data_IF_783570650162
#
_entry.id   IF_783570650162
#
_cell.length_a   1.000
_cell.length_b   1.000
_cell.length_c   1.000
_cell.angle_alpha   90.00
_cell.angle_beta   90.00
_cell.angle_gamma   90.00
#
_symmetry.space_group_name_H-M   'P 1'
#
loop_
_entity.id
_entity.type
_entity.pdbx_description
1 polymer ?
#
# COMPACT_ATOMS: atom_id res chain seq x y z
N UNK A 1 -29.88 -7.19 10.76
CA UNK A 1 -31.15 -6.57 9.60
C UNK A 1 -30.17 -6.08 8.34
N UNK A 2 -30.75 -6.23 7.19
CA UNK A 2 -29.94 -6.18 5.65
C UNK A 2 -29.77 -4.23 5.81
N UNK A 3 -28.02 -3.86 5.26
CA UNK A 3 -27.85 -2.89 5.00
C UNK A 3 -28.37 -2.09 4.28
N UNK A 4 -29.21 -2.60 2.78
CA UNK A 4 -30.31 -1.92 1.56
C UNK A 4 -31.37 -1.94 2.69
N UNK A 5 -32.05 -2.36 3.82
CA UNK A 5 -33.06 -2.34 4.00
C UNK A 5 -33.44 -1.37 5.27
N UNK A 6 -32.35 -0.86 6.06
CA UNK A 6 -32.12 0.17 6.82
C UNK A 6 -32.04 1.22 6.11
N UNK A 7 -31.13 0.86 4.59
CA UNK A 7 -31.42 2.84 4.41
C UNK A 7 -32.67 3.00 3.47
N UNK A 8 -33.77 2.06 3.23
CA UNK A 8 -34.67 1.95 3.31
C UNK A 8 -35.42 2.67 3.92
N UNK A 9 -35.75 1.85 4.89
CA UNK A 9 -36.61 2.41 6.37
C UNK A 9 -36.18 3.48 6.59
N UNK A 10 -34.80 3.87 7.15
CA UNK A 10 -34.07 5.43 7.92
C UNK A 10 -34.47 6.22 6.72
N UNK A 11 -34.31 6.46 5.88
CA UNK A 11 -34.16 6.98 4.91
C UNK A 11 -34.97 7.33 3.56
N UNK A 12 -35.78 6.22 3.59
CA UNK A 12 -36.90 5.99 2.32
C UNK A 12 -36.15 6.17 1.06
N UNK A 13 -35.12 5.45 0.37
CA UNK A 13 -34.62 5.43 -0.55
C UNK A 13 -35.28 4.19 -1.43
N UNK A 14 -35.60 4.70 -2.76
CA UNK A 14 -36.54 3.40 -3.57
C UNK A 14 -35.41 2.60 -3.81
N UNK A 15 -36.05 1.43 -4.12
CA UNK A 15 -35.19 0.43 -4.56
C UNK A 15 -34.24 0.85 -6.45
N UNK A 16 -34.79 1.67 -7.15
CA UNK A 16 -34.00 2.19 -8.30
C UNK A 16 -32.83 3.03 -7.66
N UNK A 17 -33.15 3.65 -6.85
CA UNK A 17 -32.08 4.65 -6.01
C UNK A 17 -30.97 3.94 -5.36
N UNK A 18 -30.81 3.03 -4.50
CA UNK A 18 -30.49 1.83 -4.07
C UNK A 18 -29.34 1.09 -5.35
N UNK A 19 -30.56 0.69 -6.10
CA UNK A 19 -29.23 -0.06 -7.60
C UNK A 19 -28.81 0.66 -8.34
N UNK A 20 -28.47 2.18 -8.49
CA UNK A 20 -28.33 3.21 -8.87
C UNK A 20 -26.79 3.72 -7.99
N UNK A 21 -26.76 3.17 -6.55
CA UNK A 21 -26.05 3.80 -5.62
C UNK A 21 -24.90 2.59 -5.88
N UNK A 22 -25.53 1.52 -5.75
CA UNK A 22 -25.08 -0.10 -5.84
C UNK A 22 -24.03 0.25 -6.68
N UNK A 23 -24.70 0.14 -8.13
CA UNK A 23 -23.98 -0.03 -9.34
C UNK A 23 -23.13 1.04 -9.07
N UNK A 24 -22.67 2.00 -8.77
CA UNK A 24 -21.69 2.96 -8.61
C UNK A 24 -20.87 2.47 -7.63
N UNK A 25 -21.21 2.27 -6.82
CA UNK A 25 -20.08 1.13 -5.31
C UNK A 25 -19.64 -0.03 -5.78
N UNK A 26 -20.24 -0.80 -6.85
CA UNK A 26 -19.73 -1.92 -7.19
C UNK A 26 -17.79 -1.92 -6.79
N UNK A 27 -17.01 -1.21 -7.34
CA UNK A 27 -15.92 -1.37 -7.12
C UNK A 27 -14.79 -1.16 -5.96
N UNK A 28 -15.68 -0.19 -4.51
CA UNK A 28 -15.43 -0.39 -3.29
C UNK A 28 -16.01 -1.16 -2.97
N UNK A 29 -17.18 -1.72 -2.67
CA UNK A 29 -17.69 -3.09 -2.45
C UNK A 29 -17.10 -3.89 -2.29
N UNK A 30 -16.58 -4.14 -3.94
CA UNK A 30 -15.67 -5.67 -4.14
C UNK A 30 -14.14 -5.33 -3.70
N UNK A 31 -13.62 -4.15 -3.45
CA UNK A 31 -12.75 -3.73 -2.74
C UNK A 31 -12.91 -4.03 -1.40
N UNK A 32 -13.72 -3.90 -0.41
CA UNK A 32 -13.67 -4.08 1.53
C UNK A 32 -13.85 -5.54 0.94
N UNK A 33 -14.73 -6.49 0.27
CA UNK A 33 -14.74 -7.84 0.12
C UNK A 33 -13.52 -8.58 -0.13
N UNK A 34 -12.88 -7.86 -0.78
CA UNK A 34 -11.00 -9.04 -1.07
C UNK A 34 -10.27 -8.76 -0.04
N UNK A 35 -10.35 -7.45 0.95
CA UNK A 35 -9.78 -6.95 1.80
C UNK A 35 -10.36 -8.00 3.02
N UNK A 36 -11.16 -8.45 3.26
CA UNK A 36 -12.32 -9.50 4.15
C UNK A 36 -11.51 -10.87 3.80
N UNK A 37 -11.77 -10.79 2.68
CA UNK A 37 -11.28 -12.53 2.20
C UNK A 37 -10.14 -12.67 2.26
N UNK A 38 -9.08 -11.61 1.83
CA UNK A 38 -7.04 -12.03 2.11
C UNK A 38 -6.87 -11.97 3.21
N UNK A 39 -8.14 -11.74 4.66
CA UNK A 39 -7.22 -12.54 5.88
C UNK A 39 -7.56 -14.19 6.00
N UNK A 40 -8.49 -15.05 4.83
CA UNK A 40 -8.43 -16.20 5.53
C UNK A 40 -7.95 -16.82 4.23
N UNK A 41 -7.27 -15.81 3.29
CA UNK A 41 -6.33 -16.05 2.20
C UNK A 41 -5.04 -16.74 3.08
N UNK A 42 -4.37 -15.50 4.11
CA UNK A 42 -3.49 -15.15 4.81
C UNK A 42 -3.53 -16.10 5.67
N UNK A 43 -4.39 -16.87 6.43
CA UNK A 43 -4.50 -17.80 7.29
C UNK A 43 -3.93 -19.10 6.66
N UNK A 44 -4.72 -19.66 5.44
CA UNK A 44 -4.17 -20.43 4.73
C UNK A 44 -3.00 -20.83 4.71
N UNK A 45 -2.13 -19.57 4.47
CA UNK A 45 -0.44 -19.24 4.05
C UNK A 45 0.51 -19.41 5.52
N UNK A 46 -0.21 -19.81 6.25
CA UNK A 46 0.64 -20.02 7.82
C UNK A 46 0.82 -18.65 8.21
N UNK A 47 -0.07 -17.24 7.64
CA UNK A 47 0.38 -16.15 8.64
C UNK A 47 -0.90 -16.13 9.87
N UNK A 48 0.01 -15.50 11.03
CA UNK A 48 -0.67 -15.33 12.37
C UNK A 48 -1.08 -13.73 12.55
N UNK A 49 -1.59 -13.32 13.73
CA UNK A 49 -1.44 -11.68 14.00
C UNK A 49 -2.58 -11.32 12.94
N UNK A 50 -3.30 -11.71 11.99
CA UNK A 50 -4.20 -11.25 11.22
C UNK A 50 -4.85 -9.84 11.07
N UNK A 51 -4.66 -8.36 11.09
CA UNK A 51 -5.18 -7.47 11.38
C UNK A 51 -6.00 -6.80 10.03
N UNK A 52 -6.45 -6.09 9.58
CA UNK A 52 -7.02 -5.24 8.86
C UNK A 52 -6.95 -4.11 9.17
N UNK A 53 -6.47 -2.98 8.46
CA UNK A 53 -6.00 -1.76 9.00
C UNK A 53 -6.43 -0.90 7.90
N UNK A 54 -6.80 0.68 8.11
CA UNK A 54 -6.64 1.78 7.34
C UNK A 54 -5.96 2.67 7.28
N UNK A 55 -4.70 2.10 6.42
CA UNK A 55 -3.52 2.99 6.18
C UNK A 55 -3.41 3.33 5.28
N UNK A 56 -3.09 4.51 4.11
CA UNK A 56 -2.36 4.34 2.92
C UNK A 56 -1.43 3.46 2.46
N UNK A 57 -0.67 3.03 3.30
CA UNK A 57 0.12 1.98 2.66
C UNK A 57 0.03 0.57 2.44
N UNK A 58 -0.73 0.03 3.35
CA UNK A 58 -1.40 -1.22 2.77
C UNK A 58 -2.73 -1.64 4.11
N UNK A 59 -3.25 -2.82 3.38
CA UNK A 59 -4.68 -3.13 4.07
C UNK A 59 -4.39 -3.98 5.28
N UNK A 60 -3.48 -5.03 5.30
CA UNK A 60 -3.39 -5.79 6.39
C UNK A 60 -2.00 -5.97 6.82
N UNK A 61 -2.35 -5.85 8.39
CA UNK A 61 -0.29 -6.48 9.23
C UNK A 61 -1.02 -7.80 9.03
N UNK A 62 0.50 -8.65 9.52
CA UNK A 62 -0.19 -10.21 9.56
C UNK A 62 1.35 -10.58 10.05
N UNK A 63 1.80 -11.39 10.47
CA UNK A 63 3.22 -12.28 11.38
C UNK A 63 3.04 -13.93 10.78
N UNK A 64 4.16 -13.71 9.92
CA UNK A 64 4.72 -15.63 9.93
C UNK A 64 6.14 -15.67 10.38
N UNK A 65 6.54 -16.57 10.92
CA UNK A 65 8.19 -17.02 11.09
C UNK A 65 8.76 -16.19 11.97
N UNK A 66 8.03 -15.30 13.05
CA UNK A 66 8.27 -14.23 13.66
C UNK A 66 8.61 -12.78 12.72
N UNK A 67 8.68 -12.99 11.65
CA UNK A 67 8.51 -11.49 11.16
C UNK A 67 7.48 -11.31 10.60
N UNK A 68 7.29 -9.23 10.52
CA UNK A 68 6.40 -8.61 10.34
C UNK A 68 6.14 -8.59 8.76
N UNK A 69 5.10 -8.69 8.44
CA UNK A 69 4.53 -8.03 7.14
C UNK A 69 3.65 -7.41 7.32
N UNK A 70 3.74 -6.60 6.04
CA UNK A 70 3.00 -4.99 5.28
C UNK A 70 1.86 -5.68 4.45
N UNK A 71 0.44 -5.68 4.19
CA UNK A 71 0.04 -6.48 2.95
C UNK A 71 -1.04 -5.72 2.02
N UNK A 72 -0.57 -4.91 0.82
CA UNK A 72 -1.48 -4.65 0.06
C UNK A 72 -2.47 -5.99 -1.17
N UNK A 73 -3.75 -5.54 -0.57
CA UNK A 73 -4.70 -6.06 -1.41
C UNK A 73 -4.72 -5.74 -2.51
N UNK A 74 -4.80 -6.50 -3.33
CA UNK A 74 -5.13 -6.25 -5.23
C UNK A 74 -5.83 -7.46 -5.96
N UNK A 75 -7.49 -6.90 -6.10
CA UNK A 75 -8.01 -7.46 -6.76
C UNK A 75 -7.34 -8.61 -8.06
N UNK A 76 -6.60 -8.03 -9.14
CA UNK A 76 -6.21 -8.50 -9.99
C UNK A 76 -5.00 -8.03 -10.52
N UNK A 77 -3.78 -8.15 -11.54
CA UNK A 77 -2.92 -8.15 -11.96
C UNK A 77 -3.05 -6.72 -12.98
N UNK A 78 -3.94 -6.56 -13.07
CA UNK A 78 -4.45 -5.16 -13.89
C UNK A 78 -3.11 -4.45 -13.24
N UNK A 79 -2.32 -3.75 -13.68
CA UNK A 79 -1.32 -2.60 -12.92
C UNK A 79 -0.94 -2.59 -11.85
N UNK A 80 -0.62 -3.75 -10.90
CA UNK A 80 -0.51 -3.63 -9.64
C UNK A 80 0.48 -2.40 -8.88
N UNK A 81 0.92 -1.55 -9.90
CA UNK A 81 2.30 -1.25 -9.63
C UNK A 81 1.66 0.47 -9.59
N UNK A 82 0.35 1.05 -10.01
CA UNK A 82 0.08 1.97 -10.83
C UNK A 82 -0.09 2.63 -9.52
N UNK A 83 -0.67 2.45 -8.18
CA UNK A 83 -1.05 2.85 -7.24
C UNK A 83 -0.17 2.98 -5.94
N UNK A 84 1.10 2.36 -6.08
CA UNK A 84 2.31 3.24 -5.85
C UNK A 84 3.08 4.09 -6.46
N UNK A 85 2.43 5.30 -5.59
CA UNK A 85 2.99 6.71 -5.84
C UNK A 85 4.04 6.86 -4.92
N UNK A 86 4.97 7.66 -5.11
CA UNK A 86 5.88 8.48 -4.69
C UNK A 86 5.68 8.53 -3.13
N UNK A 87 4.98 9.33 -3.25
CA UNK A 87 4.32 9.18 -1.37
C UNK A 87 4.22 8.38 -1.03
N UNK A 88 3.55 7.33 -1.41
CA UNK A 88 3.26 5.82 -1.04
C UNK A 88 4.20 5.02 -0.73
N UNK A 89 5.55 5.11 -1.49
CA UNK A 89 7.11 4.37 -1.66
C UNK A 89 7.35 5.13 -0.44
N UNK A 90 7.48 6.67 -0.61
CA UNK A 90 8.22 6.99 0.98
C UNK A 90 7.96 6.65 2.60
N UNK A 91 6.31 5.95 2.44
CA UNK A 91 5.67 5.90 3.36
C UNK A 91 6.04 4.11 3.92
N UNK A 92 6.12 3.57 2.37
CA UNK A 92 6.33 1.86 2.52
C UNK A 92 7.79 1.68 3.12
N UNK A 93 8.96 3.00 2.95
CA UNK A 93 10.27 2.72 3.11
C UNK A 93 10.39 2.84 4.62
N UNK A 94 9.40 3.64 5.34
CA UNK A 94 9.39 3.84 6.92
C UNK A 94 8.77 2.54 7.57
N UNK A 95 8.37 1.58 6.79
CA UNK A 95 8.09 0.24 7.28
C UNK A 95 8.68 -0.49 8.14
N UNK A 96 8.83 -1.53 9.55
CA UNK A 96 9.81 -2.11 10.17
C UNK A 96 9.44 -3.56 9.99
N UNK A 97 9.73 -4.19 8.64
CA UNK A 97 9.15 -5.29 8.20
C UNK A 97 8.74 -5.48 6.35
N UNK A 98 8.74 -6.42 5.91
CA UNK A 98 8.02 -7.30 4.59
C UNK A 98 7.26 -5.79 3.62
N UNK A 99 6.98 -5.57 2.98
CA UNK A 99 5.47 -4.82 2.50
C UNK A 99 5.48 -6.36 0.90
N UNK A 100 3.94 -6.91 1.27
CA UNK A 100 3.97 -7.77 0.41
C UNK A 100 2.65 -6.98 -0.47
N UNK A 101 2.69 -7.62 -1.30
CA UNK A 101 1.44 -7.34 -2.52
C UNK A 101 0.31 -8.74 -2.52
N UNK A 102 -0.56 -8.66 -2.22
CA UNK A 102 -1.79 -10.05 -2.08
C UNK A 102 -2.56 -9.54 -3.45
N UNK A 103 -2.46 -11.05 -4.31
CA UNK A 103 -2.96 -10.85 -5.57
C UNK A 103 -3.94 -11.70 -5.30
N UNK A 104 -5.20 -11.35 -5.31
CA UNK A 104 -6.20 -12.24 -4.81
C UNK A 104 -6.63 -13.29 -6.19
N UNK A 105 -6.62 -12.95 -7.50
CA UNK A 105 -7.48 -13.53 -8.94
C UNK A 105 -6.01 -13.42 -9.68
N UNK A 106 -5.99 -14.56 -10.92
CA UNK A 106 -6.87 -15.40 -11.06
C UNK A 106 -7.04 -16.73 -9.33
N UNK A 107 -5.81 -17.19 -8.87
CA UNK A 107 -5.70 -17.18 -7.58
C UNK A 107 -4.75 -16.85 -6.60
N UNK A 108 -5.13 -16.65 -5.56
CA UNK A 108 -4.27 -15.92 -4.47
C UNK A 108 -2.29 -16.41 -4.59
N UNK A 109 -1.85 -15.06 -4.50
CA UNK A 109 0.02 -15.27 -4.48
C UNK A 109 0.05 -14.40 -3.98
N UNK A 110 0.87 -14.10 -2.88
CA UNK A 110 1.82 -13.01 -1.97
C UNK A 110 3.03 -12.80 -3.09
N UNK A 111 3.24 -11.68 -3.20
CA UNK A 111 4.84 -11.20 -3.90
C UNK A 111 5.14 -10.44 -3.04
N UNK A 112 6.86 -10.28 -3.03
CA UNK A 112 7.13 -8.78 -2.40
C UNK A 112 6.82 -7.61 -3.58
N UNK A 113 6.45 -6.61 -2.63
CA UNK A 113 6.12 -5.49 -3.73
C UNK A 113 7.13 -4.83 -4.35
N UNK A 114 8.64 -4.73 -3.78
CA UNK A 114 9.26 -4.28 -4.52
C UNK A 114 9.67 -5.29 -5.72
N UNK A 115 9.55 -6.24 -5.63
CA UNK A 115 9.82 -7.25 -7.19
C UNK A 115 8.93 -6.41 -8.10
N UNK A 116 7.99 -6.30 -7.65
CA UNK A 116 6.53 -6.00 -8.85
C UNK A 116 7.04 -5.05 -9.56
N UNK A 117 7.42 -3.84 -8.81
CA UNK A 117 7.54 -2.55 -9.25
C UNK A 117 8.47 -2.10 -10.54
N UNK A 118 8.04 -0.92 -11.16
CA UNK A 118 9.40 -0.70 -12.00
C UNK A 118 10.22 -0.24 -11.54
N UNK A 119 11.16 0.03 -12.82
CA UNK A 119 12.85 0.20 -12.28
C UNK A 119 13.06 1.41 -11.53
N UNK A 120 12.29 2.66 -12.13
CA UNK A 120 12.01 3.79 -11.47
C UNK A 120 11.85 3.89 -10.05
N UNK A 121 10.33 3.17 -9.83
CA UNK A 121 9.96 3.48 -8.45
C UNK A 121 11.11 2.27 -7.53
N UNK A 122 11.98 1.14 -7.76
CA UNK A 122 12.53 0.51 -7.20
C UNK A 122 13.52 1.53 -6.61
N UNK A 123 14.62 2.02 -7.54
CA UNK A 123 15.28 3.40 -7.65
C UNK A 123 14.54 3.85 -6.97
N UNK A 124 13.63 4.79 -6.83
CA UNK A 124 12.83 5.56 -5.57
C UNK A 124 12.38 5.39 -4.55
N UNK A 125 12.16 3.96 -4.32
CA UNK A 125 12.19 3.50 -3.00
C UNK A 125 13.21 2.85 -2.22
N UNK A 126 14.13 2.52 -2.96
CA UNK A 126 15.61 2.30 -2.13
C UNK A 126 16.44 3.44 -1.74
N UNK A 127 16.22 4.58 -2.83
CA UNK A 127 16.73 6.47 -2.78
C UNK A 127 15.96 6.28 -0.79
N UNK A 128 14.54 6.18 -0.85
CA UNK A 128 13.57 6.72 0.58
C UNK A 128 14.41 5.58 1.32
N UNK A 129 15.00 4.30 2.02
CA UNK A 129 15.02 3.82 2.37
C UNK A 129 16.58 4.08 3.22
N UNK A 130 16.94 4.27 2.14
CA UNK A 130 18.54 4.74 2.37
C UNK A 130 18.42 6.24 3.07
N UNK A 131 17.79 6.95 2.83
CA UNK A 131 17.52 8.78 3.41
C UNK A 131 17.16 8.52 4.64
N UNK A 132 15.97 7.78 4.91
CA UNK A 132 15.00 7.95 6.07
C UNK A 132 15.53 7.04 7.08
N UNK A 133 16.84 5.94 6.95
CA UNK A 133 16.90 5.37 7.60
C UNK A 133 18.89 5.88 7.83
N UNK A 134 19.10 6.76 7.68
CA UNK A 134 20.13 7.67 7.79
C UNK A 134 21.38 7.08 7.50
N UNK A 135 21.71 6.62 5.92
CA UNK A 135 22.86 5.62 5.76
C UNK A 135 23.20 6.25 4.67
N UNK A 136 23.67 7.72 5.09
CA UNK A 136 24.43 9.05 4.07
C UNK A 136 25.58 8.26 3.38
N UNK A 137 26.70 7.48 3.67
CA UNK A 137 27.74 6.48 2.84
C UNK A 137 26.93 6.28 1.70
N UNK A 138 26.29 5.11 1.80
CA UNK A 138 25.18 3.87 1.17
C UNK A 138 24.66 5.06 0.14
N UNK A 139 24.26 6.07 0.69
CA UNK A 139 23.25 7.36 -0.62
C UNK A 139 24.41 7.95 -0.94
N UNK A 140 25.37 8.65 -0.55
CA UNK A 140 25.99 9.04 -1.29
C UNK A 140 26.83 7.96 -2.71
N UNK A 141 26.86 6.46 -2.48
CA UNK A 141 27.17 5.95 -2.90
C UNK A 141 26.27 5.46 -4.39
N UNK A 142 25.12 5.36 -3.98
CA UNK A 142 23.60 5.42 -4.56
C UNK A 142 23.45 6.15 -5.39
N UNK A 143 23.87 7.81 -5.33
CA UNK A 143 23.55 8.92 -5.90
C UNK A 143 25.24 9.50 -7.08
N UNK A 144 26.17 8.37 -6.97
CA UNK A 144 26.96 8.07 -8.13
C UNK A 144 26.92 7.79 -9.43
N UNK A 145 25.69 7.15 -9.04
CA UNK A 145 25.29 6.14 -10.27
C UNK A 145 23.93 7.71 -10.97
N UNK A 146 24.48 7.66 -12.33
CA UNK A 146 24.00 9.15 -13.04
C UNK A 146 22.26 8.44 -13.54
N UNK A 147 22.31 7.06 -13.66
CA UNK A 147 20.71 6.49 -13.95
C UNK A 147 20.01 6.74 -12.91
N UNK A 148 20.29 6.77 -11.03
CA UNK A 148 20.01 6.59 -10.01
C UNK A 148 19.44 8.32 -10.14
N UNK A 149 20.62 8.90 -10.02
CA UNK A 149 20.60 10.65 -9.80
C UNK A 149 19.42 11.09 -10.81
N UNK A 150 19.36 10.84 -12.17
CA UNK A 150 17.84 11.66 -13.02
C UNK A 150 16.99 11.01 -12.60
N UNK A 151 16.60 9.77 -12.00
CA UNK A 151 15.64 9.02 -11.64
C UNK A 151 14.95 9.93 -10.26
N UNK A 152 15.97 10.12 -9.69
CA UNK A 152 15.90 11.24 -8.76
C UNK A 152 15.49 12.39 -8.64
N UNK A 153 16.09 12.91 -9.72
CA UNK A 153 15.38 14.46 -9.53
C UNK A 153 14.50 14.53 -10.19
N UNK A 154 13.73 13.71 -10.89
CA UNK A 154 12.39 13.93 -11.73
C UNK A 154 11.18 13.33 -10.20
N UNK A 155 11.54 13.28 -9.49
CA UNK A 155 10.94 13.21 -8.26
C UNK A 155 10.81 14.74 -7.05
N UNK A 156 11.99 15.32 -7.09
CA UNK A 156 12.22 16.37 -6.16
C UNK A 156 11.21 17.06 -5.51
N UNK A 157 10.15 17.26 -5.93
CA UNK A 157 8.72 17.64 -5.36
C UNK A 157 8.69 17.23 -4.26
N UNK A 158 8.60 15.62 -4.60
CA UNK A 158 7.89 14.42 -3.33
C UNK A 158 8.69 14.30 -2.59
N UNK A 159 10.20 14.12 -2.85
CA UNK A 159 11.11 14.04 -2.09
C UNK A 159 11.64 15.51 -1.21
N UNK A 160 11.40 16.34 -1.73
CA UNK A 160 11.61 17.67 -0.80
C UNK A 160 10.69 17.71 0.62
N UNK A 161 9.06 17.58 -0.22
CA UNK A 161 8.15 17.27 0.98
C UNK A 161 8.29 16.30 1.79
N UNK A 162 8.94 14.94 1.61
CA UNK A 162 8.39 13.76 2.34
C UNK A 162 9.50 13.65 3.19
N UNK A 163 10.72 14.74 3.27
CA UNK A 163 12.04 14.69 3.72
C UNK A 163 12.31 16.11 4.76
N UNK A 164 11.80 17.24 4.26
CA UNK A 164 11.71 18.28 4.93
C UNK A 164 10.50 17.82 6.14
N UNK A 165 9.41 17.54 6.08
CA UNK A 165 8.15 17.22 7.31
C UNK A 165 8.98 16.31 8.22
N UNK A 166 9.74 15.56 8.24
CA UNK A 166 10.40 14.93 9.20
C UNK A 166 11.74 15.58 9.87
N UNK A 167 12.24 16.87 9.54
CA UNK A 167 12.86 17.96 10.21
C UNK A 167 12.08 18.03 10.90
N UNK A 168 11.02 18.77 10.80
CA UNK A 168 9.93 19.78 11.63
C UNK A 168 9.11 18.46 12.92
N UNK A 169 9.03 17.20 12.56
CA UNK A 169 8.84 16.43 13.35
C UNK A 169 9.79 16.10 14.42
N UNK A 170 11.21 15.77 14.21
CA UNK A 170 12.31 15.75 14.98
C UNK A 170 12.64 17.01 15.63
N UNK A 171 11.76 18.22 15.69
CA UNK A 171 12.32 19.32 16.22
C UNK A 171 11.45 19.45 17.38
N UNK A 172 10.64 18.61 17.76
CA UNK A 172 9.00 18.90 18.35
C UNK A 172 9.29 17.66 19.38
N UNK A 173 10.46 17.49 19.39
CA UNK A 173 10.20 15.78 21.08
C UNK A 173 11.93 16.40 21.90
#
# INVERSE_FOLDING_TARGET
MDALQLLKDEYGFTDDELQYAVNRAKGIIMGFAMEYRARIVLESMNFVNIRSVDLPTHDIEAERDGNKYFVEVKASKRSPTKEYSAYKLAMIARLAGTHLTLLMMPRPSLVVTEDILSEPKKILLNFFRLALNKRTDELRKFLEDERNRKIIQSYDRVILSTLHENIENLSVQ
#
